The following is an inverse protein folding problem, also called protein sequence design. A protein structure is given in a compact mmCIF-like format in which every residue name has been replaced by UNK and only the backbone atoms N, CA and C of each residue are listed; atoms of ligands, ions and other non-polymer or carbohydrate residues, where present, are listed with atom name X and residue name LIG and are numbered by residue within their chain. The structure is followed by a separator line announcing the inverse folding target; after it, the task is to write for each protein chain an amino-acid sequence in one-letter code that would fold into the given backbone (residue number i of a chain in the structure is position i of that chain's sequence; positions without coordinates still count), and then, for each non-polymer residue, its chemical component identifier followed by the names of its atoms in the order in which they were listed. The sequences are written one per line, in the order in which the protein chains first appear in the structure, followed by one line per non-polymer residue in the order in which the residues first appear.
data_IF_932423246969
#
_entry.id   IF_932423246969
#
_cell.length_a   1.000
_cell.length_b   1.000
_cell.length_c   1.000
_cell.angle_alpha   90.00
_cell.angle_beta   90.00
_cell.angle_gamma   90.00
#
_symmetry.space_group_name_H-M   'P 1'
#
loop_
_entity.id
_entity.type
_entity.pdbx_description
1 polymer ?
#
# COMPACT_ATOMS: atom_id res chain seq x y z
N UNK A 1 30.52 -2.97 14.23
CA UNK A 1 29.57 -2.84 15.32
C UNK A 1 28.31 -3.20 14.89
N UNK A 2 27.32 -4.22 15.46
CA UNK A 2 25.53 -4.16 15.41
C UNK A 2 25.47 -2.61 15.36
N UNK A 3 24.67 -2.16 13.87
CA UNK A 3 23.96 -0.77 13.84
C UNK A 3 22.57 -1.61 14.56
N UNK A 4 22.07 -1.08 15.74
CA UNK A 4 21.00 -1.06 15.95
C UNK A 4 19.71 -0.72 15.36
N UNK A 5 18.63 -1.73 15.30
CA UNK A 5 17.73 -1.85 13.93
C UNK A 5 17.18 0.11 14.27
N UNK A 6 16.39 0.75 12.83
CA UNK A 6 15.51 1.94 13.24
C UNK A 6 14.66 1.56 13.27
N UNK A 7 13.59 0.26 13.39
CA UNK A 7 12.55 0.10 13.92
C UNK A 7 12.20 -0.42 15.05
N UNK A 8 11.25 -0.11 15.70
CA UNK A 8 10.68 -0.65 16.97
C UNK A 8 9.05 -1.45 16.84
N UNK A 9 9.36 -2.53 17.23
CA UNK A 9 7.72 -3.35 17.54
C UNK A 9 6.78 -2.90 18.37
N UNK A 10 5.81 -2.60 17.60
CA UNK A 10 4.22 -2.25 18.42
C UNK A 10 3.81 -3.63 17.87
N UNK A 11 2.59 -3.80 18.87
CA UNK A 11 1.98 -5.09 19.12
C UNK A 11 0.60 -4.48 19.55
N UNK A 12 -0.38 -4.55 18.79
CA UNK A 12 -1.86 -4.08 19.61
C UNK A 12 -2.56 -5.60 20.00
N UNK A 13 -3.23 -5.83 21.06
CA UNK A 13 -4.27 -6.05 21.98
C UNK A 13 -4.94 -7.44 20.83
N UNK A 14 -5.53 -6.59 19.81
CA UNK A 14 -6.35 -6.93 18.68
C UNK A 14 -5.73 -7.63 17.66
N UNK A 15 -6.36 -9.22 17.42
CA UNK A 15 -5.21 -10.05 16.48
C UNK A 15 -5.42 -9.82 14.99
N UNK A 16 -5.97 -8.52 13.97
CA UNK A 16 -6.30 -7.95 13.15
C UNK A 16 -5.03 -7.94 12.99
N UNK A 17 -5.57 -8.10 11.16
CA UNK A 17 -3.80 -7.43 10.27
C UNK A 17 -4.10 -5.96 9.88
N UNK A 18 -2.76 -5.22 10.17
CA UNK A 18 -2.80 -4.09 9.63
C UNK A 18 -2.53 -4.10 8.25
N UNK A 19 -3.46 -3.21 7.54
CA UNK A 19 -3.59 -3.36 6.02
C UNK A 19 -3.24 -1.96 5.63
N UNK A 20 -3.33 -0.99 5.86
CA UNK A 20 -3.03 0.75 5.68
C UNK A 20 -2.87 1.25 6.86
N UNK A 21 -1.87 2.21 6.79
CA UNK A 21 -1.88 3.45 7.46
C UNK A 21 -1.86 4.52 6.68
N UNK A 22 -1.92 5.87 7.19
CA UNK A 22 -1.81 7.29 6.91
C UNK A 22 -2.06 8.72 8.21
N UNK A 23 -1.14 9.52 7.81
CA UNK A 23 -1.45 10.55 8.51
C UNK A 23 -1.47 12.17 8.10
N UNK A 24 -2.37 12.88 8.54
CA UNK A 24 -2.57 13.94 8.26
C UNK A 24 -1.87 14.93 8.88
N UNK A 25 -1.18 14.83 9.84
CA UNK A 25 0.00 15.52 10.23
C UNK A 25 1.17 15.10 10.85
N UNK A 26 2.16 15.71 11.30
CA UNK A 26 3.31 14.56 12.22
C UNK A 26 2.55 14.24 13.32
N UNK A 27 1.95 14.39 13.94
CA UNK A 27 0.90 13.58 15.11
C UNK A 27 -0.40 12.75 14.59
N UNK A 28 -1.00 13.02 14.19
CA UNK A 28 -2.15 12.57 13.97
C UNK A 28 -2.32 11.90 12.37
N UNK A 29 -3.06 10.21 12.63
CA UNK A 29 -2.68 9.69 11.87
C UNK A 29 -4.06 8.09 12.16
N UNK A 30 -4.28 7.53 11.10
CA UNK A 30 -4.77 6.49 11.17
C UNK A 30 -4.22 5.44 10.94
N UNK A 31 -4.44 3.80 11.55
CA UNK A 31 -4.15 2.75 11.07
C UNK A 31 -5.24 1.76 10.36
N UNK A 32 -5.73 1.32 9.75
CA UNK A 32 -6.66 0.89 8.97
C UNK A 32 -6.46 -0.72 8.50
N UNK A 33 -7.27 -1.66 8.82
CA UNK A 33 -7.08 -3.41 9.08
C UNK A 33 -8.10 -4.49 8.85
N UNK A 34 -8.02 -5.22 9.04
CA UNK A 34 -9.30 -6.51 8.95
C UNK A 34 -9.91 -6.57 10.10
N UNK A 35 -11.06 -7.33 9.78
CA UNK A 35 -12.15 -7.28 10.97
C UNK A 35 -12.36 -6.06 11.60
N UNK A 36 -12.44 -5.22 10.60
CA UNK A 36 -12.90 -3.41 11.06
C UNK A 36 -11.94 -2.64 11.73
N UNK A 37 -10.99 -3.38 11.74
CA UNK A 37 -9.77 -2.70 12.70
C UNK A 37 -9.86 -1.09 12.11
N UNK A 38 -10.20 -0.12 13.11
CA UNK A 38 -9.41 1.32 13.05
C UNK A 38 -8.90 1.71 13.97
N UNK A 39 -7.37 2.26 14.65
CA UNK A 39 -7.03 2.74 15.11
C UNK A 39 -6.40 4.21 14.53
N UNK A 40 -6.69 5.30 16.16
CA UNK A 40 -6.00 6.63 15.66
C UNK A 40 -4.49 6.88 16.30
N UNK A 41 -4.06 7.74 16.30
CA UNK A 41 -2.77 8.19 16.86
C UNK A 41 -3.16 9.59 16.57
N UNK A 42 -2.34 10.19 17.93
CA UNK A 42 -1.98 11.70 18.13
C UNK A 42 -0.58 12.13 18.40
N UNK A 43 0.32 10.96 18.42
CA UNK A 43 1.76 10.93 18.39
C UNK A 43 2.77 10.62 18.06
N UNK A 44 2.12 11.07 16.55
CA UNK A 44 2.91 10.40 15.29
C UNK A 44 3.37 8.89 15.45
N UNK A 45 2.26 7.94 15.94
CA UNK A 45 2.23 6.76 15.61
C UNK A 45 3.20 5.92 16.95
N UNK A 46 3.22 6.68 18.08
CA UNK A 46 3.79 5.77 19.23
C UNK A 46 3.20 5.76 19.97
N UNK A 47 1.64 5.74 20.24
CA UNK A 47 0.84 4.99 20.71
C UNK A 47 -0.70 5.00 19.45
N UNK A 48 -1.38 4.17 19.65
CA UNK A 48 -2.63 3.85 19.13
C UNK A 48 -4.03 3.77 19.92
N UNK A 49 -5.07 4.50 19.67
CA UNK A 49 -5.78 4.32 20.46
C UNK A 49 -7.39 3.17 19.50
N UNK A 50 -8.07 2.54 19.82
CA UNK A 50 -9.37 1.87 19.13
C UNK A 50 -10.19 3.06 19.04
N UNK A 51 -10.78 3.02 17.59
CA UNK A 51 -11.91 4.06 16.93
C UNK A 51 -12.84 2.84 16.85
N UNK A 52 -13.66 3.15 16.66
CA UNK A 52 -15.42 2.71 16.01
C UNK A 52 -15.89 3.54 14.90
N UNK A 53 -16.47 2.64 13.59
CA UNK A 53 -16.84 3.25 12.35
C UNK A 53 -18.78 3.14 13.08
N UNK A 54 -19.59 3.75 12.39
CA UNK A 54 -20.54 3.63 12.30
C UNK A 54 -20.95 2.29 10.92
N UNK A 55 -20.44 1.06 11.30
CA UNK A 55 -20.91 -0.07 10.76
C UNK A 55 -21.07 -1.38 11.64
N UNK A 56 -22.09 -2.13 11.72
CA UNK A 56 -22.38 -2.74 12.19
C UNK A 56 -21.42 -4.16 12.56
N UNK A 57 -21.86 -4.74 13.46
CA UNK A 57 -20.84 -6.03 13.91
C UNK A 57 -21.01 -7.11 12.63
N UNK A 58 -21.83 -7.44 12.20
CA UNK A 58 -23.05 -8.57 10.98
C UNK A 58 -21.63 -8.18 9.60
N UNK A 59 -21.52 -6.88 9.67
CA UNK A 59 -20.26 -5.89 8.39
C UNK A 59 -19.26 -6.47 8.83
N UNK A 60 -18.89 -7.65 8.59
CA UNK A 60 -17.30 -8.11 8.49
C UNK A 60 -16.25 -7.56 7.54
N UNK A 61 -16.38 -6.11 7.12
CA UNK A 61 -15.54 -5.29 6.63
C UNK A 61 -14.10 -5.59 6.74
N UNK A 62 -13.33 -5.80 5.73
CA UNK A 62 -11.93 -5.72 5.42
C UNK A 62 -11.46 -4.12 5.62
N UNK A 63 -11.22 -3.35 5.72
CA UNK A 63 -10.88 -2.01 6.01
C UNK A 63 -9.35 -1.84 5.13
N UNK A 64 -9.59 -1.30 3.63
CA UNK A 64 -8.45 -1.61 3.12
C UNK A 64 -6.93 -0.82 2.74
N UNK A 65 -7.79 0.79 2.61
CA UNK A 65 -7.16 1.38 2.04
C UNK A 65 -7.35 2.78 2.92
N UNK A 66 -6.49 3.70 3.15
CA UNK A 66 -6.88 5.02 4.06
C UNK A 66 -5.88 5.93 3.20
N UNK A 67 -6.55 7.52 3.18
CA UNK A 67 -5.68 8.24 2.83
C UNK A 67 -6.73 9.97 2.85
N UNK A 68 -5.36 10.63 3.42
CA UNK A 68 -5.99 12.07 3.69
C UNK A 68 -5.14 12.93 2.98
N UNK A 69 -5.90 13.88 2.85
CA UNK A 69 -5.04 15.50 2.38
C UNK A 69 -5.64 16.34 3.19
N UNK A 70 -4.86 17.12 4.28
CA UNK A 70 -5.47 17.78 4.92
C UNK A 70 -6.51 17.63 5.77
N UNK A 71 -7.18 18.19 6.13
CA UNK A 71 -8.76 17.69 6.94
C UNK A 71 -9.70 16.84 6.14
N UNK A 72 -9.36 16.42 4.55
CA UNK A 72 -9.87 15.66 4.17
C UNK A 72 -9.78 13.87 3.82
N UNK A 73 -10.46 13.07 4.15
CA UNK A 73 -9.94 11.67 4.28
C UNK A 73 -10.82 10.80 3.80
N UNK A 74 -10.55 9.59 2.84
CA UNK A 74 -11.01 8.80 2.45
C UNK A 74 -10.86 7.52 2.97
N UNK A 75 -11.99 6.67 2.98
CA UNK A 75 -11.47 5.09 3.67
C UNK A 75 -12.54 3.89 2.87
N UNK A 76 -11.63 2.79 2.26
CA UNK A 76 -12.34 1.63 2.02
C UNK A 76 -12.23 0.74 2.02
N UNK A 77 -13.39 -0.43 1.89
CA UNK A 77 -13.41 -1.70 2.76
C UNK A 77 -13.84 -2.50 1.61
N UNK A 78 -13.20 -3.64 2.02
CA UNK A 78 -14.38 -4.84 1.24
C UNK A 78 -15.18 -5.41 2.31
N UNK A 79 -16.39 -6.06 1.84
CA UNK A 79 -17.19 -6.14 0.24
C UNK A 79 -17.46 -4.49 0.14
N UNK A 80 -17.54 -3.58 -0.25
CA UNK A 80 -18.07 -2.69 -0.95
C UNK A 80 -18.24 -1.33 0.07
N UNK A 81 -17.22 -1.09 0.83
CA UNK A 81 -17.53 0.33 1.25
C UNK A 81 -16.79 1.45 1.20
N UNK A 82 -17.38 2.49 0.98
CA UNK A 82 -16.42 3.68 0.98
C UNK A 82 -17.27 4.80 2.07
N UNK A 83 -16.22 5.31 2.85
CA UNK A 83 -16.15 5.99 3.64
C UNK A 83 -15.35 7.50 3.15
N UNK A 84 -15.97 9.01 3.80
CA UNK A 84 -15.64 10.00 3.56
C UNK A 84 -15.90 10.98 4.99
N UNK A 85 -14.48 11.52 5.28
CA UNK A 85 -14.69 12.81 6.31
C UNK A 85 -13.81 13.95 5.75
N UNK A 86 -14.51 15.04 6.66
CA UNK A 86 -13.71 16.36 6.04
C UNK A 86 -13.17 16.87 7.19
N UNK A 87 -13.26 16.42 8.37
CA UNK A 87 -13.30 17.00 9.87
C UNK A 87 -12.12 15.92 10.21
N UNK A 88 -11.23 15.54 9.94
CA UNK A 88 -9.80 15.00 10.30
C UNK A 88 -10.44 13.58 11.00
N UNK A 89 -10.73 12.76 10.22
CA UNK A 89 -11.51 11.60 10.67
C UNK A 89 -12.46 11.52 12.25
N UNK A 90 -12.62 12.90 12.18
CA UNK A 90 -13.58 12.30 13.75
C UNK A 90 -15.45 12.35 13.44
N UNK A 91 -15.40 12.93 12.23
CA UNK A 91 -16.56 12.12 11.97
C UNK A 91 -16.30 11.27 10.63
N UNK A 92 -16.90 10.25 9.46
CA UNK A 92 -16.81 9.48 8.87
C UNK A 92 -18.68 9.29 8.01
N UNK A 93 -18.69 9.45 6.91
CA UNK A 93 -19.89 9.62 6.59
C UNK A 93 -20.25 8.12 5.37
N UNK A 94 -20.36 7.43 5.62
CA UNK A 94 -20.46 6.39 4.30
C UNK A 94 -21.70 6.69 3.03
N UNK A 95 -20.57 6.35 1.98
CA UNK A 95 -20.94 6.90 0.62
C UNK A 95 -21.79 5.51 -0.37
N UNK A 96 -22.64 5.54 -1.19
CA UNK A 96 -22.95 4.85 -1.82
C UNK A 96 -22.40 4.62 -3.59
N UNK A 97 -21.55 3.74 -3.69
CA UNK A 97 -21.06 3.64 -4.80
C UNK A 97 -21.69 2.95 -5.89
N UNK A 98 -23.19 3.19 -5.65
CA UNK A 98 -24.05 1.83 -6.90
C UNK A 98 -23.35 0.64 -7.32
N UNK A 99 -23.47 0.84 -8.23
CA UNK A 99 -22.91 -0.66 -8.88
C UNK A 99 -21.77 -0.19 -10.12
N UNK A 100 -20.47 -0.70 -9.09
CA UNK A 100 -18.96 -0.69 -9.87
C UNK A 100 -18.54 -2.01 -10.51
N UNK A 101 -18.13 -2.11 -11.64
CA UNK A 101 -16.71 -3.12 -11.80
C UNK A 101 -16.21 -3.34 -10.37
N UNK A 102 -16.04 -4.49 -10.04
CA UNK A 102 -15.16 -5.27 -8.88
C UNK A 102 -15.19 -4.39 -7.49
N UNK A 103 -14.60 -4.65 -6.51
CA UNK A 103 -14.97 -4.29 -5.04
C UNK A 103 -13.85 -3.21 -5.28
N UNK A 104 -14.07 -2.20 -4.09
CA UNK A 104 -12.73 -1.29 -4.13
C UNK A 104 -11.23 -1.77 -3.49
N UNK A 105 -10.25 -1.17 -3.95
CA UNK A 105 -8.95 -1.54 -3.94
C UNK A 105 -8.21 -0.81 -3.47
N UNK A 106 -7.80 0.33 -4.14
CA UNK A 106 -7.43 1.15 -3.34
C UNK A 106 -8.12 2.73 -3.72
N UNK A 107 -7.68 3.88 -2.82
CA UNK A 107 -8.51 5.27 -2.99
C UNK A 107 -7.03 5.90 -3.08
N UNK A 108 -7.34 6.90 -3.21
CA UNK A 108 -6.68 8.54 -3.02
C UNK A 108 -7.30 9.78 -3.32
N UNK A 109 -6.80 10.38 -2.27
CA UNK A 109 -7.55 12.12 -2.23
C UNK A 109 -6.40 12.67 -3.00
N UNK A 110 -7.09 13.38 -3.83
CA UNK A 110 -6.79 14.60 -5.07
C UNK A 110 -6.25 15.84 -4.85
N UNK A 111 -7.59 16.27 -4.09
CA UNK A 111 -7.83 17.85 -3.76
C UNK A 111 -9.03 17.58 -2.62
N UNK A 112 -9.70 19.10 -2.27
CA UNK A 112 -11.25 19.23 -1.53
C UNK A 112 -11.96 18.53 -2.41
N UNK A 113 -12.77 17.38 -1.53
CA UNK A 113 -14.17 17.04 -2.45
C UNK A 113 -14.20 15.73 -3.63
N UNK A 114 -12.64 15.88 -4.00
CA UNK A 114 -11.78 15.49 -5.21
C UNK A 114 -11.10 13.87 -5.13
N UNK A 115 -11.44 12.66 -5.27
CA UNK A 115 -10.86 11.37 -5.10
C UNK A 115 -10.71 10.46 -6.75
N UNK A 116 -9.71 9.95 -6.34
CA UNK A 116 -9.91 8.39 -7.21
C UNK A 116 -10.22 7.06 -6.34
N UNK A 117 -10.42 6.13 -6.95
CA UNK A 117 -11.19 4.71 -6.54
C UNK A 117 -10.88 3.89 -7.61
N UNK A 118 -9.66 3.15 -7.04
CA UNK A 118 -9.53 1.89 -8.28
C UNK A 118 -10.20 0.76 -7.72
N UNK A 119 -10.58 -0.38 -8.62
CA UNK A 119 -11.29 -1.58 -7.97
C UNK A 119 -10.25 -3.04 -8.62
N UNK A 120 -11.00 -3.77 -8.05
CA UNK A 120 -10.46 -5.11 -7.74
C UNK A 120 -10.68 -5.99 -9.61
N UNK A 121 -11.37 -4.97 -10.05
CA UNK A 121 -11.29 -5.26 -11.73
C UNK A 121 -10.93 -4.18 -12.28
N UNK A 122 -9.66 -3.60 -11.68
CA UNK A 122 -8.65 -2.49 -12.45
C UNK A 122 -9.49 -1.32 -13.52
N UNK A 123 -10.83 -0.85 -13.04
CA UNK A 123 -11.71 0.25 -13.07
C UNK A 123 -11.23 0.88 -12.33
N UNK A 124 -10.90 2.97 -12.83
CA UNK A 124 -10.67 3.65 -12.21
C UNK A 124 -11.77 4.78 -12.20
N UNK A 125 -12.17 5.41 -11.04
CA UNK A 125 -13.42 6.28 -11.36
C UNK A 125 -12.83 7.67 -10.47
N UNK A 126 -13.24 8.70 -10.55
CA UNK A 126 -13.13 9.66 -9.96
C UNK A 126 -14.36 10.51 -9.76
N UNK A 127 -14.53 10.78 -8.24
CA UNK A 127 -15.59 12.20 -8.24
C UNK A 127 -14.89 13.75 -7.88
N UNK A 128 -15.55 14.53 -8.03
CA UNK A 128 -14.79 16.21 -7.79
C UNK A 128 -16.28 17.01 -7.24
N UNK A 129 -17.15 15.74 -6.13
CA UNK A 129 -18.22 16.46 -5.54
C UNK A 129 -18.45 16.16 -4.22
N UNK A 130 -17.10 15.17 -3.49
CA UNK A 130 -17.25 14.49 -2.06
C UNK A 130 -18.21 13.53 -2.39
N UNK A 131 -17.97 12.84 -3.20
CA UNK A 131 -18.33 11.05 -3.59
C UNK A 131 -19.88 11.42 -4.08
N UNK A 132 -20.74 12.13 -3.58
CA UNK A 132 -22.05 12.74 -4.47
C UNK A 132 -22.16 11.70 -6.11
N UNK A 133 -21.27 11.60 -6.74
CA UNK A 133 -21.49 11.05 -8.32
C UNK A 133 -19.75 10.66 -8.31
N UNK A 134 -19.26 9.61 -9.16
CA UNK A 134 -18.13 9.49 -9.56
C UNK A 134 -18.37 8.82 -10.88
N UNK A 135 -17.48 9.39 -12.20
CA UNK A 135 -17.23 9.63 -13.17
C UNK A 135 -16.19 8.34 -13.37
N UNK A 136 -16.05 7.18 -14.25
CA UNK A 136 -15.19 6.57 -15.41
C UNK A 136 -14.28 6.74 -15.77
N UNK A 137 -12.97 7.24 -14.93
CA UNK A 137 -11.84 7.48 -16.27
C UNK A 137 -11.67 6.33 -16.74
N UNK A 138 -11.55 4.63 -16.74
CA UNK A 138 -11.26 3.78 -16.60
C UNK A 138 -12.47 2.96 -16.79
N UNK A 139 -13.48 2.91 -17.77
CA UNK A 139 -14.84 2.07 -17.55
C UNK A 139 -15.06 0.21 -17.97
N UNK A 140 -14.10 -0.09 -18.83
CA UNK A 140 -13.97 -1.09 -19.03
C UNK A 140 -12.62 -2.09 -19.35
N UNK A 141 -12.07 -2.49 -18.07
CA UNK A 141 -10.75 -2.89 -17.81
C UNK A 141 -10.45 -4.54 -17.80
N UNK A 142 -11.88 -4.49 -19.19
CA UNK A 142 -11.78 -6.39 -19.52
C UNK A 142 -11.08 -7.15 -19.77
N UNK A 143 -10.12 -6.38 -20.43
CA UNK A 143 -8.65 -7.16 -20.61
C UNK A 143 -7.86 -7.71 -20.08
N UNK A 144 -7.53 -6.88 -18.36
CA UNK A 144 -7.17 -6.77 -17.50
C UNK A 144 -7.40 -8.18 -16.37
N UNK A 145 -8.84 -8.73 -16.72
CA UNK A 145 -9.42 -9.04 -15.48
C UNK A 145 -9.01 -8.68 -14.19
N UNK A 146 -9.67 -10.02 -12.85
CA UNK A 146 -9.14 -9.09 -11.44
C UNK A 146 -7.54 -8.78 -11.43
N UNK A 147 -7.16 -7.78 -10.28
CA UNK A 147 -5.78 -7.47 -10.00
C UNK A 147 -5.70 -8.13 -8.54
N UNK A 148 -4.38 -8.15 -8.49
CA UNK A 148 -3.77 -8.55 -7.04
C UNK A 148 -3.11 -7.34 -6.54
N UNK A 149 -2.57 -6.74 -7.04
CA UNK A 149 -2.06 -5.44 -5.80
C UNK A 149 -2.14 -4.37 -7.19
N UNK A 150 -1.97 -3.60 -7.20
CA UNK A 150 -1.92 -1.82 -7.65
C UNK A 150 -1.64 -0.82 -6.70
N UNK A 151 -0.28 0.01 -7.37
CA UNK A 151 -0.13 0.99 -7.02
C UNK A 151 -0.43 2.23 -8.00
N UNK A 152 -0.05 3.48 -7.00
CA UNK A 152 -0.52 4.98 -8.16
C UNK A 152 0.90 6.05 -7.72
N UNK A 153 1.44 6.57 -8.25
CA UNK A 153 2.22 7.73 -8.11
C UNK A 153 1.48 8.92 -7.39
N UNK A 154 2.37 9.61 -7.53
CA UNK A 154 1.90 11.31 -6.93
C UNK A 154 1.18 12.28 -8.35
N UNK A 155 2.18 11.95 -9.21
CA UNK A 155 1.72 12.07 -10.53
C UNK A 155 0.11 11.59 -11.32
N UNK A 156 0.06 10.22 -10.78
CA UNK A 156 -1.53 9.61 -10.87
C UNK A 156 -0.79 8.84 -12.30
N UNK A 157 0.25 8.27 -12.30
CA UNK A 157 0.67 6.68 -13.17
C UNK A 157 0.27 5.52 -12.21
N UNK A 158 -0.49 4.31 -13.17
CA UNK A 158 -0.86 3.46 -12.03
C UNK A 158 0.21 1.84 -12.79
N UNK A 159 0.28 1.44 -12.17
CA UNK A 159 0.93 0.08 -11.99
C UNK A 159 0.26 -1.14 -11.36
N UNK A 160 -0.17 -2.20 -12.46
CA UNK A 160 -0.94 -3.21 -11.69
C UNK A 160 -0.21 -4.89 -12.18
N UNK A 161 -1.02 -5.74 -10.95
CA UNK A 161 -0.07 -6.71 -11.22
C UNK A 161 -1.79 -8.05 -11.29
N UNK A 162 -1.98 -8.86 -12.80
CA UNK A 162 -3.05 -9.75 -12.69
C UNK A 162 -3.67 -10.71 -11.45
N UNK A 163 -4.50 -10.50 -11.29
CA UNK A 163 -5.09 -11.86 -9.94
C UNK A 163 -3.75 -12.89 -9.76
N UNK A 164 -3.52 -13.74 -11.48
CA UNK A 164 -2.55 -14.91 -11.26
C UNK A 164 -1.07 -15.03 -11.16
N UNK A 165 -0.65 -13.19 -11.57
CA UNK A 165 0.28 -12.52 -11.02
C UNK A 165 1.35 -13.54 -12.41
N UNK A 166 0.78 -13.25 -13.93
CA UNK A 166 1.45 -13.98 -15.39
C UNK A 166 1.31 -12.57 -16.16
N UNK A 167 1.01 -11.38 -15.77
CA UNK A 167 1.37 -10.20 -16.82
C UNK A 167 1.26 -8.60 -15.37
N UNK A 168 2.37 -7.88 -15.92
CA UNK A 168 1.42 -6.32 -15.06
C UNK A 168 1.03 -5.44 -16.13
N UNK A 169 0.66 -4.40 -15.94
CA UNK A 169 0.03 -3.35 -16.71
C UNK A 169 0.43 -1.89 -16.04
N UNK A 170 0.62 -0.87 -17.14
CA UNK A 170 0.69 0.38 -16.66
C UNK A 170 -0.61 1.20 -17.15
N UNK A 171 -0.72 2.43 -16.67
CA UNK A 171 -1.87 3.10 -16.94
C UNK A 171 -1.45 4.76 -16.73
N UNK A 172 -0.84 5.32 -17.84
CA UNK A 172 -0.91 6.58 -17.55
C UNK A 172 -1.89 7.75 -17.10
N UNK A 173 -1.13 8.69 -16.69
CA UNK A 173 -1.89 9.65 -15.38
C UNK A 173 -3.26 10.34 -16.40
N UNK A 174 -2.85 10.89 -17.85
CA UNK A 174 -3.49 11.28 -18.90
C UNK A 174 -4.43 10.03 -20.11
N UNK A 175 -4.00 9.01 -19.22
CA UNK A 175 -4.63 7.83 -20.28
C UNK A 175 -6.17 7.13 -19.57
N UNK A 176 -7.12 6.98 -20.69
CA UNK A 176 -7.93 5.87 -20.00
C UNK A 176 -7.68 3.91 -19.99
N UNK A 177 -6.66 3.92 -20.87
CA UNK A 177 -6.35 2.72 -21.56
C UNK A 177 -5.16 1.86 -20.74
N UNK A 178 -5.63 0.87 -20.04
CA UNK A 178 -4.07 -0.03 -19.78
C UNK A 178 -3.47 -0.92 -20.70
N UNK A 179 -2.02 -0.71 -20.85
CA UNK A 179 -1.31 -1.15 -21.07
C UNK A 179 -0.69 -2.75 -21.08
N UNK A 180 -0.73 -3.71 -20.95
CA UNK A 180 -0.25 -5.21 -20.54
C UNK A 180 1.40 -5.21 -21.28
N UNK A 181 1.64 -5.91 -20.05
CA UNK A 181 3.15 -5.69 -20.32
C UNK A 181 3.34 -7.54 -19.83
N UNK A 182 4.83 -7.81 -21.13
CA UNK A 182 5.25 -9.21 -20.94
C UNK A 182 6.38 -8.52 -19.39
N UNK A 183 6.31 -10.03 -18.77
CA UNK A 183 7.23 -10.27 -17.17
C UNK A 183 8.54 -10.52 -17.79
N UNK A 184 9.37 -10.51 -16.71
CA UNK A 184 10.75 -10.32 -16.79
C UNK A 184 11.13 -12.33 -16.13
N UNK A 185 9.86 -12.81 -15.94
CA UNK A 185 10.09 -14.41 -15.49
C UNK A 185 9.13 -14.70 -15.67
N UNK A 186 9.15 -16.41 -15.69
CA UNK A 186 8.06 -17.70 -15.18
C UNK A 186 7.30 -17.23 -14.47
N UNK A 187 8.19 -16.86 -13.43
CA UNK A 187 7.67 -16.74 -11.82
C UNK A 187 6.53 -15.80 -11.49
N UNK A 188 5.30 -16.11 -10.81
CA UNK A 188 4.27 -15.15 -10.57
C UNK A 188 4.88 -14.11 -9.94
N UNK A 189 4.38 -13.10 -10.39
CA UNK A 189 4.39 -11.55 -9.56
C UNK A 189 3.55 -11.68 -8.56
N UNK A 190 4.00 -11.39 -6.90
CA UNK A 190 3.18 -11.05 -6.07
C UNK A 190 3.12 -9.26 -5.70
N UNK A 191 3.96 -8.57 -5.81
CA UNK A 191 3.68 -7.64 -6.12
C UNK A 191 4.38 -6.80 -7.33
N UNK A 192 4.64 -5.11 -7.13
CA UNK A 192 5.07 -4.15 -8.32
C UNK A 192 4.93 -2.79 -7.57
N UNK A 193 5.64 -2.19 -7.95
CA UNK A 193 5.33 -0.73 -7.58
C UNK A 193 6.25 0.11 -8.04
N UNK A 194 6.52 1.60 -7.89
CA UNK A 194 7.43 2.48 -7.55
C UNK A 194 8.42 2.49 -7.02
N UNK A 195 9.55 3.37 -7.15
CA UNK A 195 10.95 3.38 -5.90
C UNK A 195 10.63 4.76 -6.38
N UNK A 196 11.45 6.22 -5.27
CA UNK A 196 11.05 7.06 -5.83
C UNK A 196 11.37 8.11 -6.58
N UNK A 197 12.24 7.57 -7.74
CA UNK A 197 12.51 8.24 -8.84
C UNK A 197 11.24 7.59 -10.09
N UNK A 198 9.96 7.15 -9.94
CA UNK A 198 9.16 6.42 -10.67
C UNK A 198 9.54 5.09 -11.07
N UNK A 199 11.01 4.62 -10.87
CA UNK A 199 10.81 3.58 -11.50
C UNK A 199 9.97 2.34 -11.25
N UNK A 200 9.98 1.62 -11.61
CA UNK A 200 9.60 -0.25 -11.32
C UNK A 200 10.57 -0.87 -10.52
N UNK A 201 9.92 -1.62 -9.58
CA UNK A 201 10.01 -2.68 -8.99
C UNK A 201 9.12 -3.68 -8.75
N UNK A 202 9.55 -5.12 -9.31
CA UNK A 202 8.84 -6.55 -8.68
C UNK A 202 9.37 -7.11 -8.33
N UNK A 203 8.33 -7.87 -7.11
CA UNK A 203 8.57 -9.24 -7.01
C UNK A 203 7.74 -10.24 -6.92
N UNK A 204 8.62 -11.46 -6.60
CA UNK A 204 7.73 -12.40 -7.52
C UNK A 204 8.08 -14.00 -6.90
N UNK A 205 7.77 -14.78 -6.87
CA UNK A 205 7.63 -16.05 -6.08
C UNK A 205 9.44 -16.41 -6.46
N UNK A 206 9.46 -17.32 -5.28
CA UNK A 206 11.33 -17.71 -4.95
C UNK A 206 12.16 -15.93 -4.93
N UNK A 207 11.40 -15.45 -3.57
CA UNK A 207 12.11 -14.22 -3.25
C UNK A 207 12.91 -13.56 -4.47
N UNK A 208 12.24 -13.35 -5.28
CA UNK A 208 12.79 -13.05 -6.42
C UNK A 208 12.81 -11.68 -6.56
N UNK A 209 13.50 -10.77 -6.31
CA UNK A 209 13.54 -9.15 -6.50
C UNK A 209 14.06 -8.47 -8.37
N UNK A 210 13.50 -7.69 -8.69
CA UNK A 210 13.42 -7.42 -9.93
C UNK A 210 13.62 -5.81 -9.95
N UNK A 211 14.67 -4.77 -10.71
CA UNK A 211 14.43 -3.59 -10.91
C UNK A 211 14.50 -3.03 -12.51
N UNK A 212 13.18 -2.07 -12.43
CA UNK A 212 13.59 -1.51 -14.14
C UNK A 212 14.93 -1.00 -13.89
N UNK A 213 15.22 -1.03 -15.41
CA UNK A 213 16.70 -0.26 -15.63
C UNK A 213 16.71 0.82 -16.40
N UNK A 214 15.43 1.06 -17.48
CA UNK A 214 14.98 1.93 -17.97
C UNK A 214 13.75 2.42 -17.89
N UNK A 215 12.92 3.62 -17.75
CA UNK A 215 12.25 4.15 -17.60
C UNK A 215 11.41 3.86 -18.76
N UNK A 216 12.01 4.35 -20.02
CA UNK A 216 11.48 4.55 -21.07
C UNK A 216 11.04 3.25 -21.93
N UNK A 217 11.49 1.70 -21.19
CA UNK A 217 11.39 0.77 -21.23
C UNK A 217 10.77 -0.04 -20.32
N UNK A 218 9.38 0.09 -19.78
CA UNK A 218 8.68 -0.36 -18.68
C UNK A 218 9.14 -2.27 -18.66
N UNK A 219 9.76 -3.18 -19.95
CA UNK A 219 10.00 -4.09 -19.88
C UNK A 219 11.27 -4.35 -19.53
N UNK A 220 12.62 -3.46 -19.95
CA UNK A 220 13.51 -3.79 -19.75
C UNK A 220 13.65 -3.77 -17.67
N UNK A 221 13.86 -5.46 -17.75
CA UNK A 221 14.44 -5.27 -16.26
C UNK A 221 15.79 -6.10 -15.93
N UNK A 222 16.27 -5.79 -14.57
CA UNK A 222 17.29 -6.37 -14.15
C UNK A 222 17.34 -7.89 -14.10
N UNK A 223 18.46 -8.64 -13.79
CA UNK A 223 18.68 -9.66 -13.48
C UNK A 223 17.62 -10.15 -12.39
N UNK A 224 17.42 -11.28 -12.16
CA UNK A 224 16.42 -11.48 -11.02
C UNK A 224 17.59 -11.66 -9.31
N UNK A 225 17.31 -10.60 -8.37
CA UNK A 225 18.20 -11.19 -7.17
C UNK A 225 17.46 -11.35 -6.27
N UNK A 226 18.05 -12.39 -5.86
CA UNK A 226 17.65 -13.69 -4.81
C UNK A 226 18.13 -13.33 -3.16
N UNK A 227 18.21 -12.51 -2.22
CA UNK A 227 18.85 -12.03 -1.22
C UNK A 227 19.05 -13.13 -0.33
N UNK A 228 17.94 -12.95 0.14
CA UNK A 228 17.82 -14.07 1.62
C UNK A 228 16.92 -15.25 1.87
N UNK A 229 17.31 -16.63 1.45
CA UNK A 229 16.48 -16.96 0.57
C UNK A 229 16.47 -18.63 2.23
N UNK A 230 15.30 -17.91 2.70
CA UNK A 230 14.46 -18.19 4.05
C UNK A 230 13.29 -19.48 3.94
N UNK A 231 12.93 -19.56 2.61
CA UNK A 231 12.02 -20.38 2.17
C UNK A 231 10.38 -19.22 1.95
N UNK A 232 10.67 -18.09 2.57
CA UNK A 232 9.52 -17.57 1.98
C UNK A 232 9.43 -16.40 0.90
N UNK A 233 8.18 -15.46 0.54
CA UNK A 233 8.91 -14.64 0.04
C UNK A 233 8.53 -13.36 0.36
N UNK A 234 9.15 -12.37 -0.28
CA UNK A 234 9.11 -10.85 -0.32
C UNK A 234 7.34 -10.58 -0.71
N UNK A 235 6.56 -9.67 -0.21
CA UNK A 235 5.97 -9.15 0.00
C UNK A 235 5.44 -7.70 -0.72
N UNK A 236 6.20 -7.17 0.26
CA UNK A 236 6.23 -5.71 0.02
C UNK A 236 7.57 -5.16 -0.04
N UNK A 237 7.71 -3.78 -0.49
CA UNK A 237 9.53 -3.31 -0.56
C UNK A 237 8.50 -1.80 -0.21
N UNK A 238 9.95 -0.79 0.43
CA UNK A 238 9.89 0.46 0.19
C UNK A 238 11.07 1.06 0.84
N UNK A 239 11.25 2.57 0.31
CA UNK A 239 12.78 2.87 0.47
C UNK A 239 12.29 4.08 2.15
N UNK A 240 13.25 3.99 2.58
CA UNK A 240 13.26 4.75 4.08
C UNK A 240 13.80 6.43 3.53
N UNK A 241 13.97 7.31 3.90
CA UNK A 241 14.58 8.78 3.77
C UNK A 241 16.32 8.77 2.98
N UNK A 242 16.84 7.27 3.64
CA UNK A 242 18.45 7.82 3.47
C UNK A 242 18.75 7.02 1.81
N UNK A 243 17.36 6.43 1.95
CA UNK A 243 17.82 6.01 0.11
C UNK A 243 17.32 4.28 0.26
N UNK A 244 17.61 3.46 1.61
CA UNK A 244 18.12 2.32 1.77
C UNK A 244 16.97 1.57 1.12
N UNK A 245 16.79 0.53 0.72
CA UNK A 245 15.60 -0.59 0.30
C UNK A 245 15.13 -1.57 1.53
N UNK A 246 14.07 -1.43 2.04
CA UNK A 246 13.82 -2.64 2.44
C UNK A 246 12.57 -3.50 1.83
N UNK A 247 12.83 -4.82 2.08
CA UNK A 247 11.95 -4.90 1.67
C UNK A 247 11.19 -7.02 2.92
N UNK A 248 9.65 -6.27 3.24
CA UNK A 248 9.37 -7.41 4.22
C UNK A 248 8.34 -8.57 3.82
N UNK A 249 8.45 -9.34 3.97
CA UNK A 249 7.82 -11.17 3.57
C UNK A 249 7.54 -11.73 4.98
N UNK A 250 7.38 -13.02 4.32
CA UNK A 250 6.64 -14.52 5.28
C UNK A 250 7.58 -14.65 7.16
N UNK A 251 6.93 -14.86 7.32
CA UNK A 251 7.54 -15.67 9.10
C UNK A 251 8.20 -14.38 9.47
N UNK A 252 8.06 -12.55 9.69
CA UNK A 252 9.38 -11.85 9.64
C UNK A 252 10.22 -11.55 9.43
N UNK A 253 10.27 -11.83 7.96
CA UNK A 253 11.43 -11.53 7.31
C UNK A 253 11.14 -10.16 6.79
N UNK A 254 12.05 -9.27 7.55
CA UNK A 254 12.51 -7.91 7.09
C UNK A 254 14.23 -8.02 7.19
N UNK A 255 14.22 -7.32 5.62
CA UNK A 255 15.53 -7.40 5.08
C UNK A 255 16.02 -6.04 4.60
N UNK A 256 17.12 -5.06 4.69
CA UNK A 256 17.59 -4.23 4.42
C UNK A 256 18.56 -4.00 3.04
N UNK A 257 18.45 -3.68 2.36
CA UNK A 257 19.71 -2.81 1.01
C UNK A 257 20.22 -1.95 1.25
N UNK A 258 21.58 -1.35 1.51
CA UNK A 258 22.19 -0.35 1.66
C UNK A 258 22.99 0.34 0.24
N UNK A 259 22.84 -0.53 -0.50
CA UNK A 259 23.78 -0.44 -1.52
C UNK A 259 22.80 -0.79 -3.19
N UNK A 260 21.92 -0.03 -3.35
CA UNK A 260 21.14 -0.12 -4.39
C UNK A 260 20.91 -1.66 -4.50
N UNK A 261 20.35 -2.67 -3.86
CA UNK A 261 19.80 -3.66 -4.39
C UNK A 261 21.22 -4.87 -4.27
N UNK A 262 21.95 -4.61 -4.27
CA UNK A 262 23.58 -5.18 -4.66
C UNK A 262 23.63 -6.53 -3.31
N UNK A 263 23.59 -5.88 -1.88
CA UNK A 263 23.80 -6.55 -1.18
C UNK A 263 22.39 -6.43 -0.49
N UNK A 264 22.52 -8.09 0.72
CA UNK A 264 21.01 -7.85 1.86
C UNK A 264 21.39 -7.94 3.21
N UNK A 265 20.79 -7.78 4.10
CA UNK A 265 21.12 -7.91 5.48
C UNK A 265 19.87 -8.01 6.09
N UNK A 266 19.36 -8.95 7.07
CA UNK A 266 18.35 -9.28 7.92
C UNK A 266 18.61 -8.52 8.83
N UNK A 267 17.17 -7.86 9.16
CA UNK A 267 16.80 -6.61 10.47
C UNK A 267 16.38 -7.63 11.45
N UNK A 268 17.56 -6.98 12.58
CA UNK A 268 17.24 -8.07 13.90
C UNK A 268 15.97 -7.77 14.82
N UNK A 269 15.50 -6.87 15.22
CA UNK A 269 14.00 -6.25 15.30
C UNK A 269 13.03 -7.06 15.11
N UNK A 270 12.70 -7.18 13.57
CA UNK A 270 12.00 -8.03 13.06
C UNK A 270 12.20 -9.40 13.05
N UNK A 271 13.00 -9.90 13.27
CA UNK A 271 13.36 -11.34 13.57
C UNK A 271 12.82 -12.23 14.72
N UNK A 272 12.13 -13.19 14.24
CA UNK A 272 11.62 -14.23 14.74
C UNK A 272 10.14 -13.68 15.18
N UNK A 273 9.45 -12.50 14.82
CA UNK A 273 8.04 -12.18 15.09
C UNK A 273 7.22 -12.92 14.06
N UNK A 274 6.07 -14.02 15.06
CA UNK A 274 5.06 -14.39 14.37
C UNK A 274 4.09 -13.94 13.41
N UNK A 275 4.40 -13.00 12.48
CA UNK A 275 3.86 -12.22 11.87
C UNK A 275 4.51 -12.49 9.89
N UNK A 276 3.31 -11.73 9.37
CA UNK A 276 4.06 -11.68 7.75
C UNK A 276 3.86 -10.07 7.80
N UNK A 277 4.79 -9.65 7.12
CA UNK A 277 4.78 -8.40 6.79
C UNK A 277 4.25 -7.83 5.21
N UNK A 278 3.19 -6.86 5.30
CA UNK A 278 2.48 -7.19 4.27
C UNK A 278 2.53 -5.72 4.01
N UNK A 279 2.80 -4.92 3.89
CA UNK A 279 2.93 -3.80 3.35
C UNK A 279 4.14 -2.77 4.50
N UNK A 280 4.95 -1.92 2.98
CA UNK A 280 5.75 -1.35 3.52
C UNK A 280 5.80 0.35 3.16
N UNK A 281 5.32 1.45 4.26
CA UNK A 281 5.07 2.52 3.81
C UNK A 281 6.05 3.74 4.51
N UNK A 282 6.35 4.07 3.41
CA UNK A 282 7.00 5.72 3.94
C UNK A 282 6.54 7.05 3.24
N UNK A 283 5.82 7.74 4.31
CA UNK A 283 4.37 8.88 4.13
C UNK A 283 5.93 9.97 4.14
N UNK A 284 5.90 10.72 2.81
CA UNK A 284 6.60 11.78 2.49
C UNK A 284 5.73 12.53 1.82
N UNK A 285 5.05 13.60 2.58
CA UNK A 285 3.63 14.23 1.91
C UNK A 285 4.24 15.46 2.46
N UNK A 286 3.44 16.49 2.00
CA UNK A 286 3.85 18.13 2.37
C UNK A 286 2.68 18.69 3.50
N UNK A 287 2.29 17.68 4.24
CA UNK A 287 1.53 17.81 5.43
C UNK A 287 2.81 17.62 6.82
N UNK A 288 3.53 16.70 6.48
CA UNK A 288 4.42 16.12 7.49
C UNK A 288 5.34 17.14 7.14
N UNK A 289 6.28 17.30 8.11
CA UNK A 289 7.67 17.50 8.85
C UNK A 289 8.96 16.29 8.64
N UNK A 290 8.24 15.11 9.08
CA UNK A 290 9.34 14.45 8.53
C UNK A 290 8.83 13.22 7.94
N UNK A 291 9.38 12.40 7.05
CA UNK A 291 8.93 11.31 6.92
C UNK A 291 8.50 9.96 7.61
N UNK A 292 7.12 9.75 7.71
CA UNK A 292 6.90 8.63 8.76
C UNK A 292 7.34 6.80 7.98
N UNK A 293 7.67 6.08 8.81
CA UNK A 293 7.81 5.22 8.65
C UNK A 293 7.20 3.50 9.36
N UNK A 294 6.34 3.27 8.53
CA UNK A 294 5.77 1.66 8.92
C UNK A 294 5.68 0.57 8.48
N UNK A 295 6.05 -0.74 8.72
CA UNK A 295 6.03 -1.80 8.72
C UNK A 295 4.27 -2.67 8.65
N UNK A 296 3.74 -3.20 8.29
CA UNK A 296 2.44 -3.55 8.56
C UNK A 296 2.29 -4.81 8.86
N UNK A 297 1.98 -5.68 9.71
CA UNK A 297 1.79 -6.86 9.93
C UNK A 297 0.86 -7.57 10.07
N UNK A 298 0.39 -8.88 9.99
CA UNK A 298 -0.70 -9.64 10.59
C UNK A 298 -0.50 -10.04 11.93
N UNK A 299 -1.57 -10.24 12.79
CA UNK A 299 -1.93 -10.25 13.99
C UNK A 299 -1.80 -9.37 14.96
N UNK A 300 -1.93 -8.56 14.86
CA UNK A 300 -1.76 -7.57 15.42
C UNK A 300 -0.34 -6.60 15.37
N UNK A 301 0.75 -7.21 14.34
CA UNK A 301 2.11 -6.74 14.77
C UNK A 301 2.21 -5.31 13.82
N UNK A 302 2.87 -4.25 14.17
CA UNK A 302 3.17 -3.14 13.24
C UNK A 302 5.07 -3.23 13.42
N UNK A 303 5.71 -2.44 12.89
CA UNK A 303 7.43 -1.77 13.03
C UNK A 303 6.83 -0.43 12.46
N UNK A 304 7.42 0.73 14.04
CA UNK A 304 7.34 1.66 13.53
C UNK A 304 8.48 2.33 13.35
N UNK A 305 9.48 3.09 12.26
CA UNK A 305 10.62 3.79 12.06
C UNK A 305 10.90 5.00 13.01
N UNK A 306 11.56 4.46 13.14
CA UNK A 306 12.58 6.24 14.25
C UNK A 306 13.71 6.49 13.49
N UNK A 307 13.28 7.78 13.49
CA UNK A 307 14.16 8.87 12.49
C UNK A 307 15.28 8.75 13.56
#
# INVERSE_FOLDING_TARGET
MNESSPWRTIQFEDQANALDVDFIDDNHGFLVGSNRLIMESNDGGETWEKRSLDITAEENFRLLDIDFKGSEGWLIGQPSLVMHTVDEGKNWTRLSLGKLPGQPFLVTTIDEGVAQLATTSAAIYETSNSGETWEAKVSDPSEQGGIRDLRRTSSGDYVSVSSLGNFFSTLDSDSNTWIAHQRASSKSVQSIGFNPEGNLWMLSRGAEIRFNEDNSDVENWSKPIIPILNGYNYLDMGWDPNGDIWAGGGNGTLIVSKDQGETWNSDPTASGLPTNYIKIVFLDKEDLDNTKGFVLGERGYILKWNS
#
